data_IF_683103691329
#
_entry.id   IF_683103691329
#
_cell.length_a   1.000
_cell.length_b   1.000
_cell.length_c   1.000
_cell.angle_alpha   90.00
_cell.angle_beta   90.00
_cell.angle_gamma   90.00
#
_symmetry.space_group_name_H-M   'P 1'
#
loop_
_entity.id
_entity.type
_entity.pdbx_description
1 polymer ?
#
# COMPACT_ATOMS: atom_id res chain seq x y z
N UNK A 1 26.04 -39.31 -56.05
CA UNK A 1 25.45 -38.13 -56.38
C UNK A 1 24.09 -38.09 -56.42
N UNK A 2 23.13 -38.44 -55.35
CA UNK A 2 21.58 -38.00 -56.15
C UNK A 2 21.09 -36.52 -55.36
N UNK A 3 20.29 -35.98 -56.26
CA UNK A 3 19.06 -35.18 -56.20
C UNK A 3 17.81 -35.43 -56.31
N UNK A 4 17.22 -35.57 -55.42
CA UNK A 4 15.62 -35.68 -55.34
C UNK A 4 15.16 -34.70 -54.50
N UNK A 5 14.55 -33.68 -55.24
CA UNK A 5 13.96 -32.69 -54.31
C UNK A 5 12.42 -33.23 -53.89
N UNK A 6 12.91 -33.54 -52.38
CA UNK A 6 11.56 -33.44 -51.80
C UNK A 6 10.96 -32.10 -50.85
N UNK A 7 9.64 -31.95 -50.88
CA UNK A 7 9.43 -30.62 -49.88
C UNK A 7 9.71 -31.00 -48.50
N UNK A 8 10.74 -30.38 -47.68
CA UNK A 8 10.67 -30.59 -46.56
C UNK A 8 9.53 -29.70 -45.92
N UNK A 9 8.11 -30.57 -45.58
CA UNK A 9 7.31 -30.53 -44.65
C UNK A 9 8.18 -29.60 -43.31
N UNK A 10 7.76 -28.04 -43.32
CA UNK A 10 8.29 -27.51 -42.63
C UNK A 10 7.02 -27.14 -41.37
N UNK A 11 7.30 -28.48 -40.28
CA UNK A 11 6.92 -28.82 -39.32
C UNK A 11 7.04 -27.73 -38.21
N UNK A 12 6.54 -26.29 -38.41
CA UNK A 12 6.74 -25.13 -37.56
C UNK A 12 5.72 -25.64 -36.49
N UNK A 13 6.31 -25.95 -35.32
CA UNK A 13 5.82 -26.71 -34.08
C UNK A 13 6.27 -25.75 -33.30
N UNK A 14 4.86 -25.69 -32.35
CA UNK A 14 4.23 -24.39 -31.54
C UNK A 14 5.79 -24.65 -30.41
N UNK A 15 6.26 -23.13 -30.84
CA UNK A 15 7.53 -22.38 -29.89
C UNK A 15 7.24 -21.79 -28.52
N UNK A 16 5.71 -21.73 -28.24
CA UNK A 16 5.47 -20.35 -27.22
C UNK A 16 4.95 -20.89 -26.12
N UNK A 17 4.54 -22.05 -26.08
CA UNK A 17 4.26 -22.89 -24.64
C UNK A 17 5.59 -23.10 -23.95
N UNK A 18 7.32 -22.93 -24.37
CA UNK A 18 8.05 -23.27 -24.04
C UNK A 18 9.00 -23.07 -22.60
N UNK A 19 8.42 -21.49 -22.56
CA UNK A 19 9.02 -21.42 -21.36
C UNK A 19 8.29 -21.94 -19.85
N UNK A 20 9.66 -22.61 -19.51
CA UNK A 20 9.31 -23.97 -18.52
C UNK A 20 8.52 -22.59 -17.06
N UNK A 21 8.76 -21.42 -17.13
CA UNK A 21 8.39 -20.97 -15.92
C UNK A 21 7.13 -20.17 -15.61
N UNK A 22 6.76 -19.80 -17.33
CA UNK A 22 5.41 -19.70 -17.60
C UNK A 22 4.47 -20.16 -17.35
N UNK A 23 4.79 -21.69 -17.41
CA UNK A 23 4.33 -22.82 -17.61
C UNK A 23 3.54 -22.87 -15.95
N UNK A 24 4.76 -23.10 -15.48
CA UNK A 24 4.63 -23.55 -14.02
C UNK A 24 3.99 -22.44 -13.27
N UNK A 25 4.29 -21.00 -13.65
CA UNK A 25 3.53 -20.01 -12.62
C UNK A 25 1.56 -20.10 -13.13
N UNK A 26 1.22 -20.29 -14.49
CA UNK A 26 0.02 -20.67 -15.49
C UNK A 26 -0.64 -22.02 -14.20
N UNK A 27 0.41 -22.94 -14.05
CA UNK A 27 -0.30 -24.32 -13.31
C UNK A 27 -0.31 -24.21 -11.46
N UNK A 28 0.23 -23.40 -11.06
CA UNK A 28 0.19 -22.84 -9.79
C UNK A 28 -0.95 -21.95 -9.52
N UNK A 29 -1.26 -21.22 -10.40
CA UNK A 29 -2.74 -20.07 -10.53
C UNK A 29 -3.82 -21.26 -10.43
N UNK A 30 -3.83 -22.02 -10.97
CA UNK A 30 -4.42 -22.96 -11.73
C UNK A 30 -5.29 -23.98 -10.60
N UNK A 31 -4.02 -24.36 -9.78
CA UNK A 31 -4.02 -25.28 -8.56
C UNK A 31 -4.86 -24.43 -7.53
N UNK A 32 -4.57 -23.45 -7.41
CA UNK A 32 -4.85 -22.35 -6.32
C UNK A 32 -6.52 -22.34 -6.66
N UNK A 33 -7.08 -21.56 -8.05
CA UNK A 33 -8.21 -21.42 -7.93
C UNK A 33 -9.19 -22.65 -8.13
N UNK A 34 -8.80 -23.44 -8.60
CA UNK A 34 -9.61 -24.87 -8.11
C UNK A 34 -10.18 -25.56 -7.51
N UNK A 35 -9.12 -25.06 -6.13
CA UNK A 35 -9.32 -25.63 -4.37
C UNK A 35 -8.82 -26.70 -3.93
N UNK A 36 -8.72 -26.46 -3.14
CA UNK A 36 -7.94 -27.89 -2.22
C UNK A 36 -8.24 -28.46 -1.46
N UNK A 37 -7.15 -29.90 -1.12
CA UNK A 37 -7.41 -30.71 -0.15
C UNK A 37 -5.66 -30.44 -0.04
N UNK A 38 -5.84 -31.03 1.68
CA UNK A 38 -3.75 -30.65 2.24
C UNK A 38 -3.25 -31.54 1.39
N UNK A 39 -3.74 -32.60 0.42
CA UNK A 39 -2.78 -32.62 -0.44
C UNK A 39 -1.83 -31.49 -1.59
N UNK A 40 -2.90 -31.10 -2.12
CA UNK A 40 -2.81 -30.09 -3.12
C UNK A 40 -1.65 -28.31 -2.68
N UNK A 41 -2.07 -28.62 -1.39
CA UNK A 41 -1.45 -27.16 -0.47
C UNK A 41 -0.42 -27.76 -0.25
N UNK A 42 0.52 -28.99 0.04
CA UNK A 42 1.54 -29.41 -0.74
C UNK A 42 2.66 -29.04 -1.53
N UNK A 43 2.04 -29.55 -3.27
CA UNK A 43 2.22 -29.40 -4.12
C UNK A 43 2.41 -28.16 -4.69
N UNK A 44 1.62 -26.98 -4.23
CA UNK A 44 1.54 -25.87 -4.64
C UNK A 44 2.95 -24.89 -3.86
N UNK A 45 3.51 -25.42 -2.37
CA UNK A 45 4.02 -24.94 -1.52
C UNK A 45 5.70 -25.47 -2.17
N UNK A 46 5.66 -27.08 -2.98
CA UNK A 46 7.10 -26.50 -4.14
C UNK A 46 7.22 -26.31 -4.83
N UNK A 47 5.86 -26.15 -5.33
CA UNK A 47 6.02 -25.56 -7.02
C UNK A 47 6.26 -23.67 -6.53
N UNK A 48 6.03 -23.37 -5.64
CA UNK A 48 6.03 -21.92 -5.19
C UNK A 48 7.79 -21.82 -4.38
N UNK A 49 8.39 -22.92 -3.95
CA UNK A 49 9.61 -23.08 -3.56
C UNK A 49 10.96 -22.64 -5.28
N UNK A 50 10.37 -24.03 -5.87
CA UNK A 50 11.08 -23.80 -6.76
C UNK A 50 11.10 -22.78 -7.70
N UNK A 51 9.93 -22.16 -8.20
CA UNK A 51 9.58 -20.54 -8.58
C UNK A 51 10.79 -19.43 -7.85
N UNK A 52 10.89 -19.35 -6.85
CA UNK A 52 11.24 -18.98 -6.15
C UNK A 52 12.89 -19.30 -5.88
N UNK A 53 13.31 -20.01 -5.92
CA UNK A 53 14.91 -20.79 -6.21
C UNK A 53 14.92 -19.93 -7.74
N UNK A 54 14.30 -20.37 -8.59
CA UNK A 54 14.48 -19.98 -10.54
C UNK A 54 14.33 -18.04 -10.82
N UNK A 55 14.04 -17.66 -9.59
CA UNK A 55 14.14 -16.04 -9.72
C UNK A 55 12.88 -15.45 -10.41
N UNK A 56 12.01 -16.31 -10.51
CA UNK A 56 10.74 -16.18 -11.61
C UNK A 56 10.41 -14.99 -11.71
N UNK A 57 9.94 -14.39 -10.58
CA UNK A 57 9.21 -12.96 -10.50
C UNK A 57 10.70 -11.88 -10.43
N UNK A 58 11.64 -11.83 -10.97
CA UNK A 58 12.82 -10.95 -11.54
C UNK A 58 12.81 -11.31 -12.94
N UNK A 59 12.71 -12.28 -13.24
CA UNK A 59 13.04 -12.80 -14.80
C UNK A 59 11.72 -12.37 -15.91
N UNK A 60 12.20 -11.27 -16.04
CA UNK A 60 11.00 -10.65 -17.77
C UNK A 60 10.38 -12.03 -18.70
N UNK A 61 10.97 -13.29 -18.56
CA UNK A 61 10.64 -14.06 -19.61
C UNK A 61 9.15 -14.70 -19.26
N UNK A 62 9.03 -14.60 -17.61
CA UNK A 62 7.83 -15.09 -16.74
C UNK A 62 6.91 -14.80 -16.83
N UNK A 63 7.22 -13.44 -16.86
CA UNK A 63 5.30 -12.32 -17.32
C UNK A 63 4.80 -12.29 -18.61
N UNK A 64 5.61 -13.43 -19.46
CA UNK A 64 5.22 -13.28 -21.39
C UNK A 64 3.90 -13.66 -21.06
N UNK A 65 3.07 -14.43 -20.65
CA UNK A 65 1.80 -15.02 -20.63
C UNK A 65 1.06 -13.71 -19.97
N UNK A 66 1.13 -13.07 -19.32
CA UNK A 66 0.28 -11.90 -18.85
C UNK A 66 0.50 -10.36 -19.71
N UNK A 67 1.59 -10.75 -20.92
CA UNK A 67 0.94 -9.45 -22.16
C UNK A 67 0.77 -9.90 -23.47
N UNK A 68 0.47 -10.88 -23.66
CA UNK A 68 0.08 -11.38 -24.94
C UNK A 68 -1.08 -10.86 -25.24
N UNK A 69 -1.43 -9.83 -26.33
CA UNK A 69 -2.80 -10.11 -26.85
C UNK A 69 -3.05 -11.11 -27.67
N UNK A 70 -4.29 -12.09 -27.84
CA UNK A 70 -4.25 -12.45 -28.79
C UNK A 70 -3.93 -12.86 -29.60
N UNK A 71 -3.03 -13.25 -30.31
CA UNK A 71 -3.04 -14.11 -31.90
C UNK A 71 -2.66 -15.30 -32.15
N UNK A 72 -3.01 -15.89 -31.16
CA UNK A 72 -3.19 -17.80 -31.48
C UNK A 72 -4.46 -18.19 -30.26
N UNK A 73 -5.20 -18.11 -31.14
CA UNK A 73 -6.72 -18.81 -31.00
C UNK A 73 -6.24 -20.61 -30.41
N UNK A 74 -6.31 -20.93 -29.32
CA UNK A 74 -6.42 -22.24 -28.90
C UNK A 74 -8.10 -21.99 -28.21
N UNK A 75 -9.00 -23.21 -29.20
CA UNK A 75 -10.08 -22.78 -29.30
C UNK A 75 -10.25 -23.85 -27.22
N UNK A 76 -11.11 -22.98 -26.65
CA UNK A 76 -11.18 -24.30 -25.00
C UNK A 76 -12.38 -24.09 -25.13
N UNK A 77 -13.21 -25.24 -25.61
CA UNK A 77 -15.00 -25.22 -25.40
C UNK A 77 -15.27 -24.61 -23.54
N UNK A 78 -15.61 -23.23 -23.58
CA UNK A 78 -16.43 -22.77 -22.87
C UNK A 78 -17.48 -22.08 -23.35
N UNK A 79 -18.50 -22.69 -22.91
CA UNK A 79 -19.86 -23.91 -22.60
C UNK A 79 -20.00 -22.31 -20.99
N UNK A 80 -21.33 -21.50 -21.19
CA UNK A 80 -21.69 -20.07 -20.07
C UNK A 80 -20.37 -19.61 -19.90
N UNK A 81 -20.51 -18.62 -20.19
CA UNK A 81 -20.49 -17.26 -19.95
C UNK A 81 -20.42 -16.31 -21.00
N UNK A 82 -21.22 -15.75 -21.62
CA UNK A 82 -21.48 -15.01 -22.44
C UNK A 82 -21.32 -13.55 -21.76
N UNK A 83 -20.94 -12.72 -22.43
CA UNK A 83 -20.77 -11.17 -22.30
C UNK A 83 -18.95 -10.74 -22.74
N UNK A 84 -19.17 -10.33 -24.19
CA UNK A 84 -19.04 -9.09 -24.89
C UNK A 84 -17.19 -8.86 -24.62
N UNK A 85 -16.95 -9.43 -25.86
CA UNK A 85 -15.67 -9.36 -26.78
C UNK A 85 -14.55 -7.99 -26.00
N UNK A 86 -13.48 -8.36 -26.32
CA UNK A 86 -11.95 -8.28 -25.59
C UNK A 86 -11.30 -8.56 -24.78
N UNK A 87 -11.66 -9.91 -23.80
CA UNK A 87 -11.59 -10.86 -22.70
C UNK A 87 -10.45 -11.51 -22.87
N UNK A 88 -10.11 -11.91 -23.30
CA UNK A 88 -8.71 -12.85 -23.82
C UNK A 88 -7.04 -12.45 -23.12
N UNK A 89 -7.04 -11.28 -23.62
CA UNK A 89 -5.76 -10.63 -22.65
C UNK A 89 -5.70 -10.35 -21.56
N UNK A 90 -6.53 -10.59 -20.57
CA UNK A 90 -6.83 -9.93 -19.27
C UNK A 90 -7.15 -11.12 -18.49
N UNK A 91 -7.22 -12.31 -19.01
CA UNK A 91 -7.64 -13.56 -18.32
C UNK A 91 -6.47 -13.66 -17.37
N UNK A 92 -5.87 -13.77 -17.68
CA UNK A 92 -4.68 -14.59 -17.01
C UNK A 92 -3.99 -13.67 -16.24
N UNK A 93 -4.15 -11.92 -15.95
CA UNK A 93 -4.12 -11.43 -15.26
C UNK A 93 -5.36 -11.16 -13.92
N UNK A 94 -6.54 -11.00 -14.78
CA UNK A 94 -7.72 -11.75 -13.86
C UNK A 94 -7.16 -12.93 -12.53
N UNK A 95 -7.09 -14.00 -13.65
CA UNK A 95 -7.00 -15.01 -12.80
C UNK A 95 -5.75 -15.43 -11.37
N UNK A 96 -4.80 -14.45 -11.68
CA UNK A 96 -3.74 -14.34 -11.06
C UNK A 96 -4.07 -13.67 -9.60
N UNK A 97 -4.93 -12.21 -9.97
CA UNK A 97 -5.40 -11.65 -9.07
C UNK A 97 -6.49 -12.10 -8.08
N UNK A 98 -7.59 -12.88 -9.15
CA UNK A 98 -8.31 -13.97 -8.40
C UNK A 98 -7.52 -15.29 -7.39
N UNK A 99 -6.32 -15.79 -7.76
CA UNK A 99 -5.75 -16.54 -7.05
C UNK A 99 -4.95 -15.71 -6.02
N UNK A 100 -4.16 -14.68 -5.70
CA UNK A 100 -3.83 -13.94 -5.01
C UNK A 100 -4.82 -13.48 -3.61
N UNK A 101 -6.22 -13.48 -3.97
CA UNK A 101 -7.51 -12.82 -3.30
C UNK A 101 -7.68 -14.46 -2.40
N UNK A 102 -7.81 -15.31 -2.91
CA UNK A 102 -8.34 -17.46 -2.13
C UNK A 102 -6.88 -18.17 -1.89
N UNK A 103 -5.71 -17.78 -2.36
CA UNK A 103 -4.87 -17.98 -2.13
C UNK A 103 -4.52 -18.64 -0.50
N UNK A 104 -4.47 -19.63 0.13
CA UNK A 104 -4.38 -19.88 1.99
C UNK A 104 -3.05 -20.29 2.26
N UNK A 105 -1.78 -20.71 1.83
CA UNK A 105 -0.71 -20.37 1.77
C UNK A 105 -0.35 -19.32 1.97
N UNK A 106 0.87 -18.62 3.06
CA UNK A 106 1.21 -17.63 2.62
C UNK A 106 2.67 -17.42 1.99
N UNK A 107 3.61 -18.65 1.84
CA UNK A 107 4.66 -18.73 0.71
C UNK A 107 3.98 -18.17 -0.71
N UNK A 108 2.79 -18.82 -1.03
CA UNK A 108 1.98 -19.19 -2.32
C UNK A 108 1.99 -17.40 -2.57
N UNK A 109 0.96 -16.81 -1.61
CA UNK A 109 0.40 -15.70 -1.22
C UNK A 109 1.73 -14.72 -1.41
N UNK A 110 2.64 -15.02 -0.90
CA UNK A 110 3.84 -13.98 -1.08
C UNK A 110 4.56 -14.22 -2.03
N UNK A 111 4.42 -15.28 -2.73
CA UNK A 111 4.71 -15.85 -4.38
C UNK A 111 4.30 -14.99 -5.43
N UNK A 112 3.08 -14.99 -5.48
CA UNK A 112 2.10 -14.40 -6.51
C UNK A 112 1.73 -12.85 -6.05
N UNK A 113 2.45 -12.44 -4.84
CA UNK A 113 2.44 -10.71 -4.97
C UNK A 113 3.90 -10.64 -4.80
N UNK A 114 4.99 -11.24 -5.18
CA UNK A 114 6.39 -10.97 -5.42
C UNK A 114 6.33 -10.73 -7.04
N UNK A 115 5.37 -12.06 -7.86
CA UNK A 115 5.46 -11.96 -9.39
C UNK A 115 4.82 -10.85 -10.06
N UNK A 116 3.41 -10.48 -9.28
CA UNK A 116 2.39 -8.94 -9.44
C UNK A 116 3.40 -7.92 -9.31
N UNK A 117 4.24 -7.67 -8.32
CA UNK A 117 4.91 -6.55 -8.12
C UNK A 117 6.07 -6.81 -9.37
N UNK A 118 6.97 -7.73 -9.21
CA UNK A 118 7.89 -8.11 -10.11
C UNK A 118 6.99 -7.56 -11.97
N UNK A 119 5.74 -7.99 -12.07
CA UNK A 119 5.55 -7.70 -13.29
C UNK A 119 4.91 -6.01 -13.27
N UNK A 120 4.56 -5.31 -12.39
CA UNK A 120 4.69 -4.11 -12.57
C UNK A 120 6.17 -3.33 -12.66
N UNK A 121 6.79 -3.85 -12.10
CA UNK A 121 8.31 -2.86 -12.05
C UNK A 121 9.33 -3.32 -12.92
N UNK A 122 9.44 -4.29 -13.28
CA UNK A 122 10.38 -5.22 -14.52
C UNK A 122 9.77 -4.74 -15.58
N UNK A 123 9.85 -2.91 -16.10
CA UNK A 123 9.58 -3.04 -17.40
C UNK A 123 9.97 -1.20 -17.45
N UNK A 124 10.02 -0.54 -18.26
CA UNK A 124 9.97 0.86 -18.57
C UNK A 124 8.67 1.59 -17.18
N UNK A 125 9.19 3.10 -17.12
CA UNK A 125 8.36 3.39 -16.14
C UNK A 125 6.81 3.87 -17.17
N UNK A 126 7.07 4.21 -18.25
CA UNK A 126 5.23 4.07 -18.95
C UNK A 126 4.48 2.77 -19.00
N UNK A 127 4.86 1.58 -19.29
CA UNK A 127 4.66 0.35 -19.24
C UNK A 127 4.82 0.18 -17.96
N UNK A 128 4.80 0.30 -16.74
CA UNK A 128 4.64 0.08 -16.03
C UNK A 128 3.29 1.45 -15.00
N UNK A 129 3.49 1.73 -15.38
CA UNK A 129 1.78 2.92 -15.28
C UNK A 129 0.32 2.25 -16.06
N UNK A 130 1.18 1.80 -17.26
CA UNK A 130 -0.02 0.71 -18.33
C UNK A 130 -0.13 -0.24 -16.97
N UNK A 131 0.55 -0.85 -16.93
CA UNK A 131 0.09 -2.47 -16.04
C UNK A 131 -0.32 -2.05 -14.73
N UNK A 132 -0.50 -1.15 -13.71
CA UNK A 132 -1.05 -0.65 -12.33
C UNK A 132 -2.42 -0.10 -13.21
N UNK A 133 -2.78 0.81 -14.47
CA UNK A 133 -4.04 1.23 -14.65
C UNK A 133 -5.05 -0.40 -15.12
N UNK A 134 -4.31 -1.52 -15.98
CA UNK A 134 -4.92 -2.43 -16.22
C UNK A 134 -5.08 -3.78 -14.70
N UNK A 135 -4.08 -3.25 -13.86
CA UNK A 135 -4.74 -4.13 -12.14
C UNK A 135 -5.65 -3.30 -11.91
N UNK A 136 -6.34 -1.93 -12.03
CA UNK A 136 -6.96 -1.77 -11.50
C UNK A 136 -8.47 -1.71 -12.19
N UNK A 137 -8.17 -1.53 -13.45
CA UNK A 137 -9.28 -2.03 -14.33
C UNK A 137 -10.34 -3.50 -14.15
N UNK A 138 -9.02 -4.27 -13.61
CA UNK A 138 -9.69 -5.35 -13.19
C UNK A 138 -9.57 -5.92 -11.99
N UNK A 139 -10.53 -4.76 -11.09
CA UNK A 139 -10.82 -4.57 -9.65
C UNK A 139 -9.60 -5.45 -8.81
N UNK A 140 -8.16 -5.40 -9.37
CA UNK A 140 -7.17 -5.72 -8.50
C UNK A 140 -6.72 -5.46 -7.54
N UNK A 141 -6.92 -4.28 -7.05
CA UNK A 141 -7.19 -3.43 -5.65
C UNK A 141 -8.10 -3.88 -4.85
N UNK A 142 -9.33 -4.65 -5.15
CA UNK A 142 -10.41 -5.09 -4.03
C UNK A 142 -9.29 -6.42 -3.28
N UNK A 143 -9.43 -7.16 -5.23
CA UNK A 143 -8.56 -8.33 -4.32
C UNK A 143 -7.30 -8.40 -3.56
N UNK A 144 -6.64 -7.89 -3.64
CA UNK A 144 -5.52 -7.11 -2.84
C UNK A 144 -5.70 -6.93 -1.39
N UNK A 145 -6.72 -5.76 -1.54
CA UNK A 145 -7.57 -5.19 -0.02
C UNK A 145 -8.62 -6.29 0.78
N UNK A 146 -8.65 -7.27 0.02
CA UNK A 146 -8.99 -8.53 0.84
C UNK A 146 -8.41 -9.73 1.05
N UNK A 147 -7.35 -9.45 0.44
CA UNK A 147 -6.27 -10.46 1.12
C UNK A 147 -5.24 -10.00 2.11
N UNK A 148 -5.35 -8.60 1.64
CA UNK A 148 -4.36 -8.09 3.14
C UNK A 148 -5.32 -7.94 4.43
N UNK A 149 -6.58 -8.00 4.29
CA UNK A 149 -7.55 -7.53 5.60
C UNK A 149 -7.77 -9.36 6.43
N UNK A 150 -7.04 -10.64 5.77
CA UNK A 150 -7.19 -11.34 6.09
C UNK A 150 -6.10 -11.83 6.50
N UNK A 151 -5.21 -11.00 6.29
CA UNK A 151 -3.91 -11.14 7.03
C UNK A 151 -3.35 -10.33 8.56
N UNK A 152 -4.18 -9.30 8.36
CA UNK A 152 -3.88 -8.46 9.28
C UNK A 152 -4.76 -8.70 10.75
N UNK A 153 -5.87 -9.50 10.15
CA UNK A 153 -7.12 -9.83 11.09
C UNK A 153 -6.54 -10.94 12.10
N UNK A 154 -5.46 -11.43 12.16
CA UNK A 154 -4.84 -12.46 12.79
C UNK A 154 -3.80 -11.53 13.90
N UNK A 155 -3.34 -10.20 13.31
CA UNK A 155 -2.64 -9.12 14.34
C UNK A 155 -0.81 -9.87 14.30
N UNK A 156 -0.87 -10.96 13.28
CA UNK A 156 0.62 -11.58 13.45
C UNK A 156 1.52 -11.06 12.33
N UNK A 157 2.79 -10.75 12.55
CA UNK A 157 3.33 -10.60 11.30
C UNK A 157 3.96 -11.20 10.10
N UNK A 158 3.41 -11.39 9.04
CA UNK A 158 4.09 -12.45 7.96
C UNK A 158 4.78 -11.75 6.94
N UNK A 159 5.43 -12.33 5.60
CA UNK A 159 5.65 -11.91 4.76
C UNK A 159 5.47 -11.21 4.13
N UNK A 160 4.26 -11.69 3.97
CA UNK A 160 2.79 -10.94 2.75
C UNK A 160 2.63 -9.97 2.92
N UNK A 161 2.66 -9.55 4.73
CA UNK A 161 1.86 -8.16 4.59
C UNK A 161 2.76 -6.69 3.87
N UNK A 162 4.04 -6.96 4.32
CA UNK A 162 5.04 -5.85 3.25
C UNK A 162 4.92 -5.81 2.15
N UNK A 163 4.80 -6.91 1.18
CA UNK A 163 4.35 -6.62 -0.24
C UNK A 163 2.98 -6.21 -0.69
N UNK A 164 2.37 -6.95 -0.15
CA UNK A 164 0.65 -6.34 0.01
C UNK A 164 0.52 -5.09 0.63
N UNK A 165 1.07 -4.79 1.30
CA UNK A 165 1.32 -3.20 1.65
C UNK A 165 1.52 -2.10 0.58
N UNK A 166 2.80 -2.35 0.14
CA UNK A 166 3.84 -1.86 -1.44
C UNK A 166 3.04 -2.23 -2.69
N UNK A 167 2.09 -3.04 -3.10
CA UNK A 167 1.23 -3.21 -3.88
C UNK A 167 -0.08 -2.14 -4.19
N UNK A 168 -0.52 -1.98 -2.65
CA UNK A 168 -1.65 -1.09 -2.27
C UNK A 168 -1.59 -0.04 -2.23
N UNK A 169 0.03 0.34 -2.03
CA UNK A 169 0.33 1.85 -1.99
C UNK A 169 0.42 2.39 -2.91
N UNK A 170 1.36 1.47 -4.04
CA UNK A 170 1.65 1.75 -5.74
C UNK A 170 -0.04 1.99 -5.86
N UNK A 171 -0.43 1.24 -6.25
CA UNK A 171 -2.00 1.39 -6.84
C UNK A 171 -2.77 2.58 -6.05
N UNK A 172 -2.23 2.96 -5.01
CA UNK A 172 -2.94 4.22 -4.24
C UNK A 172 -2.74 5.42 -5.44
N UNK A 173 -1.73 5.80 -5.41
CA UNK A 173 -1.76 6.80 -6.34
C UNK A 173 -2.46 7.02 -7.73
N UNK A 174 -2.69 6.11 -8.00
CA UNK A 174 -3.39 5.94 -9.38
C UNK A 174 -5.40 5.33 -9.43
N UNK A 175 -5.56 4.98 -8.08
CA UNK A 175 -6.53 3.86 -7.84
C UNK A 175 -7.88 5.26 -7.29
N UNK A 176 -8.06 6.08 -8.33
CA UNK A 176 -9.00 7.20 -8.01
C UNK A 176 -10.35 6.72 -7.08
N UNK A 177 -10.82 5.35 -7.19
CA UNK A 177 -12.05 4.92 -6.16
C UNK A 177 -11.33 3.91 -4.85
N UNK A 178 -10.11 4.23 -5.03
CA UNK A 178 -9.47 3.83 -3.36
C UNK A 178 -9.61 3.38 -2.12
N UNK A 179 -10.14 4.38 -2.33
CA UNK A 179 -10.46 5.24 -0.36
C UNK A 179 -12.15 4.43 -0.22
N UNK A 180 -12.57 4.35 -1.65
CA UNK A 180 -14.28 3.75 -1.21
C UNK A 180 -13.96 2.69 -1.00
N UNK A 181 -13.22 1.93 -2.12
CA UNK A 181 -13.33 0.21 -2.11
C UNK A 181 -12.53 0.12 -0.58
N UNK A 182 -11.31 0.47 0.24
CA UNK A 182 -11.27 0.28 1.68
C UNK A 182 -11.95 0.03 2.52
N UNK A 183 -12.85 1.79 2.34
CA UNK A 183 -14.05 1.78 3.07
C UNK A 183 -14.98 0.84 3.08
N UNK A 184 -15.53 0.08 1.57
CA UNK A 184 -16.68 -0.85 1.65
C UNK A 184 -15.82 -2.19 1.73
N UNK A 185 -14.85 -2.51 1.65
CA UNK A 185 -14.10 -3.59 2.17
C UNK A 185 -13.77 -3.79 3.66
N UNK A 186 -14.34 -2.83 4.58
CA UNK A 186 -14.55 -2.81 5.78
C UNK A 186 -12.59 -2.17 6.60
N UNK A 187 -11.83 -2.15 5.65
CA UNK A 187 -10.08 -2.33 6.08
C UNK A 187 -10.27 -0.84 7.32
N UNK A 188 -10.95 0.25 7.28
CA UNK A 188 -10.98 1.42 7.74
C UNK A 188 -11.09 1.19 9.26
N UNK A 189 -12.10 -0.17 9.48
CA UNK A 189 -12.79 -0.66 10.37
C UNK A 189 -11.47 -1.44 11.19
N UNK A 190 -11.34 -2.22 10.55
CA UNK A 190 -9.82 -3.11 11.05
C UNK A 190 -9.16 -2.15 11.49
N UNK A 191 -8.40 -1.35 10.52
CA UNK A 191 -7.08 -0.33 11.12
C UNK A 191 -7.60 0.12 12.85
N UNK A 192 -8.77 0.74 12.59
CA UNK A 192 -9.27 1.31 14.58
C UNK A 192 -8.91 0.31 14.91
N UNK A 193 -9.13 -0.75 14.84
CA UNK A 193 -9.07 -1.72 16.22
C UNK A 193 -7.76 -2.35 16.13
N UNK A 194 -7.21 -2.53 14.94
CA UNK A 194 -5.76 -3.30 15.40
C UNK A 194 -4.42 -2.38 15.09
N UNK A 195 -4.72 -0.94 14.88
CA UNK A 195 -3.58 -0.19 13.60
C UNK A 195 -2.56 -0.13 15.66
N UNK A 196 -2.97 0.37 16.47
CA UNK A 196 -2.35 0.86 17.98
C UNK A 196 -1.48 -0.85 18.48
N UNK A 197 -1.86 -1.67 18.16
CA UNK A 197 -1.61 -3.09 18.55
C UNK A 197 0.12 -3.63 17.00
N UNK A 198 -0.40 -3.29 16.25
CA UNK A 198 0.49 -3.36 15.22
C UNK A 198 1.34 -2.46 15.61
N UNK A 199 1.19 -1.18 15.91
CA UNK A 199 2.38 -0.22 15.88
C UNK A 199 3.32 -0.57 17.19
N UNK A 200 3.12 -1.79 18.00
CA UNK A 200 4.62 -2.24 18.68
C UNK A 200 5.11 -3.16 17.81
N UNK A 201 4.71 -3.40 16.87
CA UNK A 201 5.84 -4.10 16.53
C UNK A 201 6.62 -3.19 14.88
N UNK A 202 8.26 -3.16 14.79
CA UNK A 202 8.62 -2.28 14.45
C UNK A 202 8.19 -3.08 12.32
N UNK A 203 8.46 -3.90 12.28
CA UNK A 203 8.23 -4.67 11.21
C UNK A 203 6.41 -4.55 10.64
N UNK A 204 6.14 -3.93 11.40
CA UNK A 204 4.65 -3.21 10.81
C UNK A 204 4.48 -1.99 9.98
N UNK A 205 5.74 -1.42 9.44
CA UNK A 205 5.68 -0.08 9.48
C UNK A 205 5.12 -0.13 8.09
N UNK A 206 4.99 -0.90 6.81
CA UNK A 206 4.38 -0.79 5.90
C UNK A 206 2.91 -0.56 6.16
N UNK A 207 2.08 -0.98 7.20
CA UNK A 207 0.87 -1.21 7.82
C UNK A 207 0.56 0.27 8.13
N UNK A 208 1.22 0.77 8.53
CA UNK A 208 1.21 1.99 9.30
C UNK A 208 1.22 3.08 8.15
N UNK A 209 1.78 2.84 6.87
CA UNK A 209 1.94 3.93 5.69
C UNK A 209 0.99 3.09 4.97
N UNK A 210 0.26 2.13 4.98
CA UNK A 210 -0.27 2.06 3.78
C UNK A 210 -2.12 2.51 4.88
N UNK A 211 -2.01 2.42 5.72
CA UNK A 211 -3.17 3.04 7.10
C UNK A 211 -3.21 4.59 6.59
N UNK A 212 -2.40 5.01 6.71
CA UNK A 212 -2.16 6.75 5.81
C UNK A 212 -2.75 6.86 4.79
N UNK A 213 -2.76 6.12 3.71
CA UNK A 213 -3.33 6.20 2.09
C UNK A 213 -4.71 5.66 2.12
N UNK A 214 -4.84 5.32 3.28
CA UNK A 214 -6.35 4.56 3.00
C UNK A 214 -7.81 5.55 4.12
N UNK A 215 -6.69 6.41 4.65
CA UNK A 215 -7.51 7.55 5.43
C UNK A 215 -7.64 8.49 4.96
N UNK A 216 -6.71 8.57 3.51
CA UNK A 216 -6.61 10.39 3.18
C UNK A 216 -8.00 11.02 2.31
N UNK A 217 -8.82 10.25 2.15
CA UNK A 217 -10.31 10.73 2.19
C UNK A 217 -11.42 11.28 3.24
N UNK A 218 -12.20 12.46 3.17
CA UNK A 218 -12.80 13.36 4.29
C UNK A 218 -13.11 11.84 5.03
N UNK A 219 -14.25 11.32 4.07
CA UNK A 219 -14.98 10.28 4.57
C UNK A 219 -14.37 8.97 5.48
N UNK A 220 -13.40 8.54 4.94
CA UNK A 220 -12.83 7.61 5.92
C UNK A 220 -11.99 8.46 6.82
N UNK A 221 -11.08 9.61 7.08
CA UNK A 221 -10.58 10.15 8.29
C UNK A 221 -11.79 10.12 9.11
N UNK A 222 -12.92 10.75 8.89
CA UNK A 222 -13.98 11.53 9.77
C UNK A 222 -14.45 9.76 10.27
N UNK A 223 -14.13 9.00 9.87
CA UNK A 223 -14.98 7.44 10.57
C UNK A 223 -13.62 7.09 11.42
N UNK A 224 -12.28 7.49 11.01
CA UNK A 224 -11.58 6.98 11.85
C UNK A 224 -11.27 7.64 13.11
N UNK A 225 -11.57 9.10 13.03
CA UNK A 225 -11.24 9.71 13.94
C UNK A 225 -12.34 10.37 14.90
N UNK A 226 -13.68 9.53 14.60
CA UNK A 226 -14.70 9.77 15.56
C UNK A 226 -14.71 8.83 16.49
N UNK A 227 -13.90 7.87 16.84
CA UNK A 227 -13.60 6.86 18.13
C UNK A 227 -12.81 8.11 19.61
N UNK A 228 -13.52 8.33 20.13
CA UNK A 228 -13.02 8.94 21.66
C UNK A 228 -11.97 8.14 22.10
N UNK A 229 -11.85 6.86 22.24
CA UNK A 229 -11.42 6.00 22.58
C UNK A 229 -9.91 5.80 22.13
N UNK A 230 -10.28 5.28 20.57
CA UNK A 230 -8.97 5.44 19.39
C UNK A 230 -8.19 6.48 19.80
N UNK A 231 -8.75 7.41 19.63
CA UNK A 231 -8.05 8.75 19.57
C UNK A 231 -7.32 9.29 20.83
N UNK A 232 -7.71 8.75 21.86
CA UNK A 232 -6.49 8.98 23.28
C UNK A 232 -5.98 7.70 23.28
N UNK A 233 -5.89 6.93 22.81
CA UNK A 233 -4.70 5.66 22.69
C UNK A 233 -3.95 6.36 21.89
N UNK A 234 -4.28 6.74 20.77
CA UNK A 234 -3.31 7.48 19.71
C UNK A 234 -2.36 8.12 20.11
N UNK A 235 -2.94 9.58 21.22
CA UNK A 235 -2.38 10.50 21.72
C UNK A 235 -1.61 10.39 22.76
N UNK A 236 -1.97 8.94 23.69
CA UNK A 236 -0.71 7.98 24.54
C UNK A 236 0.25 8.10 24.04
N UNK A 237 -0.14 6.94 22.69
CA UNK A 237 0.87 6.19 21.73
C UNK A 237 1.81 7.42 21.00
N UNK A 238 1.73 8.20 20.67
CA UNK A 238 2.31 9.42 20.61
C UNK A 238 3.63 10.11 21.23
N UNK A 239 2.80 10.21 22.58
CA UNK A 239 3.36 10.61 23.45
C UNK A 239 4.64 9.45 24.13
N UNK A 240 4.32 8.58 24.46
CA UNK A 240 5.23 7.86 25.29
C UNK A 240 6.09 6.92 24.05
N UNK A 241 5.52 7.30 22.94
CA UNK A 241 6.48 6.64 21.76
C UNK A 241 8.14 6.81 21.36
N UNK A 242 8.77 5.90 21.46
CA UNK A 242 10.31 6.25 21.18
C UNK A 242 10.91 5.57 19.81
N UNK A 243 10.04 4.90 19.18
CA UNK A 243 10.43 4.35 18.10
C UNK A 243 9.79 5.86 16.97
N UNK A 244 11.09 6.67 16.76
CA UNK A 244 10.83 7.62 15.90
C UNK A 244 9.90 7.45 14.51
N UNK A 245 10.49 6.33 13.91
CA UNK A 245 9.32 6.01 12.71
C UNK A 245 8.18 5.39 12.63
N UNK A 246 7.78 4.93 13.67
CA UNK A 246 6.06 4.74 14.41
C UNK A 246 5.92 5.78 14.88
N UNK A 247 6.07 6.49 15.08
CA UNK A 247 5.35 7.76 16.07
C UNK A 247 5.23 8.86 15.00
N UNK A 248 6.67 9.11 13.78
CA UNK A 248 5.87 9.75 12.77
C UNK A 248 4.97 9.41 11.76
N UNK A 249 4.82 8.23 11.57
CA UNK A 249 3.09 7.81 11.11
C UNK A 249 2.10 7.99 12.02
N UNK A 250 2.35 7.90 13.15
CA UNK A 250 1.14 7.57 13.89
C UNK A 250 0.55 9.26 13.86
N UNK A 251 1.58 10.37 14.11
CA UNK A 251 1.44 11.56 13.70
C UNK A 251 1.38 12.14 12.61
N UNK A 252 1.42 11.50 11.45
CA UNK A 252 1.04 11.66 10.14
C UNK A 252 -0.76 11.49 10.19
N UNK A 253 -0.82 10.11 10.66
CA UNK A 253 -2.48 9.51 10.85
C UNK A 253 -2.89 10.65 11.69
N UNK A 254 -2.66 11.10 12.81
CA UNK A 254 -3.22 12.07 13.54
C UNK A 254 -3.44 13.47 12.73
N UNK A 255 -2.75 13.65 12.36
CA UNK A 255 -2.91 14.76 11.24
C UNK A 255 -3.50 14.85 9.84
N UNK A 256 -3.84 13.59 9.26
CA UNK A 256 -4.99 13.36 8.55
C UNK A 256 -6.33 13.95 8.99
N UNK A 257 -6.58 12.82 10.50
CA UNK A 257 -7.74 13.29 11.22
C UNK A 257 -7.65 14.46 11.49
N UNK A 258 -7.23 15.31 11.74
CA UNK A 258 -6.67 17.20 11.97
C UNK A 258 -7.40 17.53 10.92
N UNK A 259 -6.91 17.20 9.74
CA UNK A 259 -6.91 17.92 8.38
C UNK A 259 -8.40 17.64 7.96
N UNK A 260 -9.23 16.54 7.78
CA UNK A 260 -10.38 16.39 7.78
C UNK A 260 -11.51 16.75 9.06
N UNK A 261 -11.12 17.03 10.09
CA UNK A 261 -12.14 17.22 11.12
C UNK A 261 -13.35 17.96 11.34
N UNK A 262 -14.43 17.39 11.44
CA UNK A 262 -15.78 18.26 11.65
C UNK A 262 -16.11 18.41 13.67
N UNK A 263 -17.05 19.06 13.84
CA UNK A 263 -17.41 19.12 15.73
C UNK A 263 -17.21 17.89 15.94
N UNK A 264 -17.56 16.88 16.09
CA UNK A 264 -17.50 15.51 16.86
C UNK A 264 -16.03 15.49 16.90
N UNK A 265 -15.58 15.26 16.29
CA UNK A 265 -13.77 14.99 15.97
C UNK A 265 -13.05 16.15 16.72
N UNK A 266 -13.88 17.49 16.70
CA UNK A 266 -12.97 18.54 17.13
C UNK A 266 -13.41 18.20 19.00
N UNK A 267 -14.20 18.13 19.74
CA UNK A 267 -14.72 17.82 21.14
C UNK A 267 -13.83 16.81 21.23
N UNK A 268 -13.43 15.56 20.71
CA UNK A 268 -12.77 14.29 20.76
C UNK A 268 -11.28 14.87 20.95
N UNK A 269 -10.98 15.53 20.20
CA UNK A 269 -9.53 16.04 19.77
C UNK A 269 -9.28 17.46 21.59
N UNK A 270 -10.01 18.00 21.71
CA UNK A 270 -10.17 18.87 22.90
C UNK A 270 -10.09 18.00 23.83
N UNK A 271 -10.87 17.30 24.48
CA UNK A 271 -11.54 16.21 25.38
C UNK A 271 -9.86 15.70 25.20
N UNK A 272 -8.91 15.65 24.74
CA UNK A 272 -7.48 15.14 25.01
C UNK A 272 -6.55 15.95 24.41
N UNK A 273 -6.33 17.15 25.21
CA UNK A 273 -5.44 18.13 24.74
C UNK A 273 -4.78 18.39 23.93
N UNK A 274 -5.10 18.37 22.75
CA UNK A 274 -4.90 18.20 21.66
C UNK A 274 -3.39 19.18 21.28
N UNK A 275 -3.72 20.52 21.93
CA UNK A 275 -2.99 21.71 21.73
C UNK A 275 -1.42 21.17 22.50
N UNK A 276 -1.48 20.76 23.96
CA UNK A 276 -0.88 20.27 24.51
C UNK A 276 -0.09 19.18 24.28
N UNK A 277 -0.23 18.23 23.67
CA UNK A 277 0.01 16.98 22.92
C UNK A 277 1.22 17.43 21.40
N UNK A 278 0.25 18.48 21.02
CA UNK A 278 1.14 18.70 19.59
C UNK A 278 2.22 19.87 20.19
N UNK A 279 2.39 20.58 20.82
CA UNK A 279 3.34 21.43 21.13
C UNK A 279 4.38 20.41 22.06
N UNK A 280 3.97 20.16 22.69
CA UNK A 280 4.85 18.82 23.64
C UNK A 280 5.64 18.00 22.64
N UNK A 281 4.68 17.66 21.64
CA UNK A 281 5.69 16.32 20.67
C UNK A 281 6.36 17.09 19.51
N UNK A 282 6.13 18.44 19.22
CA UNK A 282 6.77 19.48 18.56
C UNK A 282 8.73 19.68 19.26
N UNK A 283 8.10 20.15 20.71
CA UNK A 283 9.45 20.63 20.97
C UNK A 283 10.52 19.61 21.36
N UNK A 284 9.92 18.45 21.73
CA UNK A 284 10.60 17.03 22.01
C UNK A 284 11.74 16.61 20.53
N UNK A 285 10.91 16.33 19.89
CA UNK A 285 11.27 16.16 18.45
C UNK A 285 12.52 17.35 17.72
N UNK A 286 11.64 18.25 18.20
CA UNK A 286 12.67 19.45 17.19
C UNK A 286 14.09 19.56 18.17
N UNK A 287 14.25 19.12 19.57
CA UNK A 287 15.71 19.36 20.09
C UNK A 287 16.37 18.21 19.24
N UNK A 288 15.74 17.03 19.73
CA UNK A 288 16.30 15.66 19.04
C UNK A 288 17.02 15.63 17.74
N UNK A 289 16.14 16.46 16.59
CA UNK A 289 16.98 16.89 15.22
C UNK A 289 18.17 17.52 15.21
N UNK A 290 18.77 17.79 16.82
CA UNK A 290 20.28 18.20 16.23
C UNK A 290 20.81 17.17 16.75
N UNK A 291 20.49 16.11 17.26
CA UNK A 291 21.37 14.56 18.00
C UNK A 291 21.07 13.49 17.01
N UNK A 292 19.71 13.43 16.28
CA UNK A 292 19.99 11.99 15.73
C UNK A 292 19.07 12.39 14.06
N UNK A 293 19.11 11.24 13.53
CA UNK A 293 18.37 11.32 12.16
C UNK A 293 17.72 12.01 11.81
N UNK A 294 18.26 12.85 11.03
CA UNK A 294 17.39 14.21 10.56
C UNK A 294 16.02 13.98 9.60
N UNK A 295 15.74 13.28 9.18
CA UNK A 295 14.56 12.84 8.31
C UNK A 295 13.23 12.58 8.80
N UNK A 296 13.66 11.44 9.77
CA UNK A 296 11.89 11.11 10.45
C UNK A 296 11.59 12.10 11.79
N UNK A 297 12.42 12.41 11.79
CA UNK A 297 12.26 14.20 13.38
C UNK A 297 11.66 14.68 12.64
N UNK A 298 12.37 14.95 11.23
CA UNK A 298 12.08 16.39 10.82
C UNK A 298 10.58 16.30 10.33
N UNK A 299 10.10 15.20 9.67
CA UNK A 299 8.48 14.91 9.40
C UNK A 299 7.57 14.59 10.45
N UNK A 300 7.64 14.45 11.64
CA UNK A 300 6.79 14.74 12.83
C UNK A 300 6.96 16.26 13.06
N UNK A 301 8.09 16.57 13.06
CA UNK A 301 7.89 18.30 13.39
C UNK A 301 7.25 18.87 12.13
N UNK A 302 7.16 18.69 11.17
CA UNK A 302 5.98 18.97 9.87
C UNK A 302 5.12 18.42 10.23
N UNK A 303 4.35 17.22 10.13
CA UNK A 303 3.20 16.78 10.74
C UNK A 303 2.24 17.48 12.07
N UNK A 304 3.03 17.64 12.90
CA UNK A 304 2.71 18.15 14.60
C UNK A 304 2.68 20.02 13.99
N UNK A 305 3.36 20.97 12.71
CA UNK A 305 2.72 21.86 12.81
C UNK A 305 2.03 22.08 11.87
N UNK A 306 1.80 21.32 10.77
CA UNK A 306 0.88 21.31 9.99
C UNK A 306 -0.78 20.84 10.72
N UNK A 307 -0.34 20.13 11.66
CA UNK A 307 -1.81 19.82 12.90
C UNK A 307 -2.46 21.24 13.13
N UNK A 308 -1.35 21.54 13.92
CA UNK A 308 -1.46 22.84 14.63
C UNK A 308 -2.42 24.38 13.58
N UNK A 309 -1.84 24.36 12.28
CA UNK A 309 -1.90 25.29 11.47
C UNK A 309 -3.35 24.92 11.23
N UNK A 310 -3.68 23.59 11.23
CA UNK A 310 -5.77 23.19 10.24
C UNK A 310 -5.94 23.35 12.01
N UNK A 311 -6.02 23.50 13.28
CA UNK A 311 -6.76 23.72 14.40
C UNK A 311 -6.63 24.93 14.40
N UNK A 312 -6.05 25.82 14.19
CA UNK A 312 -6.12 27.68 14.36
C UNK A 312 -6.74 28.12 13.18
N UNK A 313 -7.26 27.65 12.33
CA UNK A 313 -8.60 28.22 11.38
C UNK A 313 -9.56 28.40 12.22
N UNK A 314 -10.05 28.27 13.35
CA UNK A 314 -10.76 28.49 14.32
C UNK A 314 -10.23 29.55 15.06
N UNK A 315 -11.03 30.62 15.34
CA UNK A 315 -10.70 31.80 16.20
C UNK A 315 -10.45 31.95 17.76
N UNK A 316 -11.48 31.17 18.16
CA UNK A 316 -11.15 29.75 19.69
C UNK A 316 -9.83 29.66 19.59
N UNK A 317 -9.38 28.56 19.13
CA UNK A 317 -8.52 27.99 19.06
C UNK A 317 -6.89 28.51 18.64
N UNK A 318 -6.99 29.61 17.90
CA UNK A 318 -5.92 30.50 17.81
C UNK A 318 -5.74 31.71 19.09
N UNK A 319 -6.77 31.41 19.75
CA UNK A 319 -6.59 32.25 22.06
C UNK A 319 -5.89 31.55 21.96
N UNK A 320 -6.74 29.66 22.23
CA UNK A 320 -6.12 29.27 23.06
C UNK A 320 -4.36 28.58 22.41
N UNK A 321 -3.88 28.70 21.63
CA UNK A 321 -2.83 28.48 20.98
C UNK A 321 -2.12 29.95 21.67
N UNK A 322 -2.24 30.62 21.51
CA UNK A 322 -1.72 32.00 22.01
C UNK A 322 -1.23 31.78 23.62
N UNK A 323 -2.62 31.78 23.99
CA UNK A 323 -2.11 31.82 25.62
C UNK A 323 -1.52 30.46 26.23
N UNK A 324 -1.40 29.33 25.28
CA UNK A 324 -0.08 28.88 25.69
C UNK A 324 0.99 28.75 25.06
N UNK A 325 1.32 29.99 24.64
CA UNK A 325 2.88 30.67 23.97
C UNK A 325 3.49 29.98 22.84
N UNK A 326 2.23 28.85 21.92
CA UNK A 326 2.71 27.92 20.86
C UNK A 326 3.20 28.49 19.78
N UNK A 327 2.35 29.77 19.35
CA UNK A 327 2.52 30.70 18.39
C UNK A 327 4.09 31.10 17.88
N UNK A 328 5.09 31.22 19.43
CA UNK A 328 5.76 32.14 19.06
C UNK A 328 7.32 30.85 18.64
N UNK A 329 6.96 29.65 19.39
CA UNK A 329 8.02 28.78 19.38
C UNK A 329 7.64 27.76 17.91
N UNK A 330 7.06 28.11 17.39
CA UNK A 330 6.28 27.90 16.14
C UNK A 330 6.87 28.51 14.78
N UNK A 331 6.68 29.51 15.26
CA UNK A 331 7.16 31.11 14.16
C UNK A 331 8.31 30.65 14.09
N UNK A 332 9.23 30.76 15.19
CA UNK A 332 10.93 30.43 15.16
C UNK A 332 11.61 29.27 14.56
N UNK A 333 10.51 27.98 14.64
CA UNK A 333 10.78 26.56 14.40
C UNK A 333 10.53 26.97 12.67
N UNK A 334 9.65 27.31 11.97
CA UNK A 334 9.15 27.06 10.36
C UNK A 334 10.48 28.37 9.97
N UNK A 335 11.11 29.46 10.45
CA UNK A 335 11.94 30.05 10.12
C UNK A 335 13.39 29.23 9.64
N UNK A 336 13.67 28.46 11.00
CA UNK A 336 14.81 27.31 10.80
C UNK A 336 14.49 26.38 9.73
N UNK A 337 13.37 25.47 9.74
CA UNK A 337 12.84 24.12 9.18
C UNK A 337 13.01 25.00 7.58
N UNK A 338 12.72 26.21 7.04
CA UNK A 338 12.90 27.13 5.49
C UNK A 338 13.70 27.06 5.33
N UNK A 339 14.93 27.32 6.06
CA UNK A 339 16.43 27.46 5.85
C UNK A 339 16.94 26.05 5.28
N UNK A 340 16.45 25.16 6.09
CA UNK A 340 16.96 23.45 5.78
C UNK A 340 16.38 22.65 4.35
N UNK A 341 14.90 23.60 3.50
CA UNK A 341 15.08 23.19 2.71
C UNK A 341 15.44 23.07 1.46
N UNK A 342 16.40 23.39 1.42
CA UNK A 342 17.37 23.32 0.35
C UNK A 342 18.26 21.64 0.30
N UNK A 343 17.87 20.95 1.35
CA UNK A 343 18.49 19.62 1.04
C UNK A 343 16.98 18.76 1.08
N UNK A 344 16.00 19.00 0.30
CA UNK A 344 14.44 18.08 0.53
C UNK A 344 15.01 17.55 -1.22
N UNK A 345 14.77 16.85 -1.43
CA UNK A 345 14.47 15.91 -2.60
C UNK A 345 12.90 16.19 -3.19
N UNK A 346 12.93 16.70 -4.80
CA UNK A 346 11.84 17.11 -5.42
C UNK A 346 10.59 16.19 -5.59
N UNK A 347 10.78 15.37 -5.35
CA UNK A 347 10.29 13.94 -5.39
C UNK A 347 9.19 13.58 -3.84
N UNK A 348 9.75 14.41 -2.92
CA UNK A 348 9.23 14.09 -1.47
C UNK A 348 7.92 15.13 -1.68
N UNK A 349 6.44 13.86 -0.86
CA UNK A 349 4.81 14.31 -1.00
C UNK A 349 5.60 15.96 0.07
N UNK A 350 6.50 15.67 1.26
CA UNK A 350 6.56 16.80 1.68
C UNK A 350 7.00 17.95 1.16
N UNK A 351 7.66 17.95 0.25
CA UNK A 351 7.96 19.51 -0.79
C UNK A 351 6.97 20.17 -0.78
N UNK A 352 5.64 19.38 -1.43
CA UNK A 352 4.41 20.08 -1.78
C UNK A 352 3.28 20.69 -0.36
N UNK A 353 3.62 20.11 0.73
CA UNK A 353 3.18 20.69 1.81
C UNK A 353 3.90 21.57 2.33
N UNK A 354 5.03 22.13 2.31
CA UNK A 354 5.85 22.86 2.76
C UNK A 354 5.71 24.46 1.87
N UNK A 355 5.51 24.26 0.75
CA UNK A 355 5.54 25.30 -0.10
C UNK A 355 4.00 26.40 -0.13
N UNK A 356 3.19 25.77 0.55
CA UNK A 356 2.08 26.67 1.23
C UNK A 356 2.50 27.17 2.45
N UNK A 357 3.25 26.85 3.15
CA UNK A 357 4.03 27.33 4.54
C UNK A 357 4.41 29.11 4.25
N UNK A 358 4.23 29.49 3.24
CA UNK A 358 4.45 30.76 3.49
C UNK A 358 3.15 31.69 3.18
#
# INVERSE_FOLDING_TARGET
MPKEDSPTSALDDGCDVQNSLSASVIRLIEMVLKGDSEAKLREQTEISIKLYSESAAKNVSSYRFLLKGTDQSISFSTATFQDVNNRSTDEYLGQLLKAIEVCRNELTTSFFCQFLLGFITCCKPSASLIRQRRIIRLDGTNSLIRRFASFIAESVYCSSIDILSSLLIMLYVRDKKFCLKVRLDGLIMLFRKKLLLLAKDRKMISVLQLCCCCIRSVQNARMFGRSQEFVKNLITSIISGTDAIIVARLVEILYIIIKFKNRLIMTVLESNDIFAMLTKTFQKYFQQRFITSEQTTLEICLFTVASLRNLMRLKRNRERLLAIGAMETFGSAISLISKDNKCLDDNSQLGRSIINLK
#
